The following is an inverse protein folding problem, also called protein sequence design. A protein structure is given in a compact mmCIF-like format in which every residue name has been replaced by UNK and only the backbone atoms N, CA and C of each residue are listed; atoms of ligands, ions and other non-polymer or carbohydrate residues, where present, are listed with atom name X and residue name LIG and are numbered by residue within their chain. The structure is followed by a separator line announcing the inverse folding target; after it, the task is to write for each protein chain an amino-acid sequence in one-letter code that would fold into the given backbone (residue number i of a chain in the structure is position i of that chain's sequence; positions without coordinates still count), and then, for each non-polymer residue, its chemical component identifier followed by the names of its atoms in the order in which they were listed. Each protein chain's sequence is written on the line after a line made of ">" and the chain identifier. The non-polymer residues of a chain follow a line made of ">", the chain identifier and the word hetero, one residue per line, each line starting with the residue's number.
data_IF_453533910768
#
_entry.id   IF_453533910768
#
_cell.length_a   1.000
_cell.length_b   1.000
_cell.length_c   1.000
_cell.angle_alpha   90.00
_cell.angle_beta   90.00
_cell.angle_gamma   90.00
#
_symmetry.space_group_name_H-M   'P 1'
#
loop_
_entity.id
_entity.type
_entity.pdbx_description
1 polymer ?
#
# COMPACT_ATOMS: atom_id res chain seq x y z
N UNK A 1 16.57 16.38 2.53
CA UNK A 1 15.93 15.57 4.26
C UNK A 1 15.21 14.38 3.79
N UNK A 2 15.98 13.42 4.67
CA UNK A 2 15.84 11.92 4.29
C UNK A 2 13.84 11.44 4.36
N UNK A 3 13.90 11.21 3.46
CA UNK A 3 12.73 10.61 3.35
C UNK A 3 12.66 9.00 3.83
N UNK A 4 12.07 8.96 4.71
CA UNK A 4 11.43 7.90 5.61
C UNK A 4 10.13 7.56 5.14
N UNK A 5 10.21 6.33 4.40
CA UNK A 5 8.69 6.34 3.76
C UNK A 5 8.26 4.57 5.08
N UNK A 6 7.38 5.25 5.56
CA UNK A 6 6.36 3.67 6.80
C UNK A 6 5.13 3.10 5.21
N UNK A 7 5.02 2.08 4.95
CA UNK A 7 4.03 1.43 4.61
C UNK A 7 3.46 0.55 4.80
N UNK A 8 2.76 -0.24 5.71
CA UNK A 8 2.09 -1.18 6.46
C UNK A 8 1.94 -2.25 5.28
N UNK A 9 2.33 -3.24 5.54
CA UNK A 9 1.89 -4.89 4.72
C UNK A 9 -0.06 -4.86 4.98
N UNK A 10 -0.19 -5.06 3.80
CA UNK A 10 -2.00 -5.84 3.73
C UNK A 10 -2.07 -7.16 4.83
N UNK A 11 -2.59 -7.19 5.68
CA UNK A 11 -2.91 -8.14 6.43
C UNK A 11 -4.45 -9.07 6.21
N UNK A 12 -4.86 -9.68 5.12
CA UNK A 12 -6.35 -10.15 5.08
C UNK A 12 -6.49 -11.62 6.25
N UNK A 13 -7.17 -11.33 7.21
CA UNK A 13 -7.50 -12.53 8.06
C UNK A 13 -9.00 -13.21 7.35
N UNK A 14 -8.77 -14.46 7.00
CA UNK A 14 -9.89 -15.49 6.35
C UNK A 14 -10.35 -15.99 7.67
N UNK A 15 -11.61 -15.60 8.08
CA UNK A 15 -12.63 -16.40 9.11
C UNK A 15 -13.69 -16.85 7.96
N UNK A 16 -13.79 -17.81 8.39
CA UNK A 16 -14.94 -18.77 7.97
C UNK A 16 -15.78 -18.40 6.86
N UNK A 17 -15.36 -18.24 5.77
CA UNK A 17 -16.38 -17.84 4.49
C UNK A 17 -16.34 -16.73 4.20
N UNK A 18 -15.73 -15.43 4.79
CA UNK A 18 -15.88 -14.23 4.41
C UNK A 18 -14.13 -13.82 4.59
N UNK A 19 -13.62 -13.02 3.37
CA UNK A 19 -12.30 -12.42 3.32
C UNK A 19 -12.81 -11.26 3.59
N UNK A 20 -12.60 -10.64 4.79
CA UNK A 20 -12.65 -9.07 5.59
C UNK A 20 -11.70 -8.79 5.48
N UNK A 21 -11.54 -7.48 5.41
CA UNK A 21 -9.89 -6.87 5.58
C UNK A 21 -10.28 -7.13 7.10
N UNK A 22 -9.29 -6.86 8.25
CA UNK A 22 -9.00 -7.21 9.31
C UNK A 22 -9.52 -5.42 9.68
N UNK A 23 -10.78 -5.23 10.71
CA UNK A 23 -11.25 -4.98 11.39
C UNK A 23 -9.91 -3.83 11.80
N UNK A 24 -8.74 -4.34 12.10
CA UNK A 24 -7.60 -3.30 12.20
C UNK A 24 -6.89 -2.17 11.17
N UNK A 25 -6.76 -3.12 9.93
CA UNK A 25 -6.30 -2.81 9.12
C UNK A 25 -6.51 -1.43 8.97
N UNK A 26 -7.57 -0.85 8.88
CA UNK A 26 -8.20 0.61 9.05
C UNK A 26 -7.34 1.71 9.81
N UNK A 27 -7.97 1.04 11.29
CA UNK A 27 -7.00 1.70 12.34
C UNK A 27 -5.59 2.09 12.70
N UNK A 28 -5.08 0.78 12.16
CA UNK A 28 -3.43 1.22 12.30
C UNK A 28 -3.09 2.12 10.90
N UNK A 29 -3.34 1.96 9.87
CA UNK A 29 -3.48 2.76 8.42
C UNK A 29 -4.10 4.79 8.77
N UNK A 30 -4.88 4.49 10.03
CA UNK A 30 -5.00 5.91 10.12
C UNK A 30 -3.93 6.43 11.47
N UNK A 31 -3.56 5.58 12.39
CA UNK A 31 -2.69 5.92 12.99
C UNK A 31 -1.36 6.75 12.54
N UNK A 32 -0.55 5.37 11.67
CA UNK A 32 0.47 5.72 10.53
C UNK A 32 0.39 6.90 10.16
N UNK A 33 -0.94 7.53 8.91
CA UNK A 33 -0.93 8.87 8.47
C UNK A 33 -0.80 9.76 9.52
N UNK A 34 -1.73 9.97 10.67
CA UNK A 34 -1.30 10.42 12.08
C UNK A 34 0.12 10.84 11.92
N UNK A 35 0.53 10.24 12.76
CA UNK A 35 2.43 9.72 12.83
C UNK A 35 3.34 11.29 11.85
N UNK A 36 2.68 10.43 10.70
CA UNK A 36 3.66 10.93 9.51
C UNK A 36 3.01 12.63 9.35
N UNK A 37 2.03 12.68 9.34
CA UNK A 37 1.74 14.23 9.44
C UNK A 37 2.01 14.83 10.87
N UNK A 38 2.34 14.75 11.59
CA UNK A 38 2.88 15.27 13.19
C UNK A 38 4.38 15.08 12.90
N UNK A 39 4.74 14.51 12.27
CA UNK A 39 6.96 13.88 12.22
C UNK A 39 7.02 14.92 11.20
N UNK A 40 6.32 14.81 10.46
CA UNK A 40 6.83 15.37 8.57
C UNK A 40 7.71 14.25 8.00
N UNK A 41 7.05 13.28 7.83
CA UNK A 41 7.51 12.08 7.12
C UNK A 41 6.59 11.51 6.09
N UNK A 42 6.93 10.69 5.11
CA UNK A 42 6.30 10.24 3.83
C UNK A 42 5.15 9.09 4.42
N UNK A 43 3.93 9.42 4.14
CA UNK A 43 3.57 7.75 4.47
C UNK A 43 2.73 7.02 2.95
N UNK A 44 3.30 5.88 2.81
CA UNK A 44 2.65 4.91 1.95
C UNK A 44 1.27 4.24 2.43
N UNK A 45 0.17 4.79 1.88
CA UNK A 45 -0.79 3.83 2.26
C UNK A 45 -1.06 2.84 1.15
N UNK A 46 -0.44 1.11 1.38
CA UNK A 46 -0.60 0.62 0.28
C UNK A 46 -1.46 -0.44 -0.15
N UNK A 47 -2.67 -0.28 1.17
CA UNK A 47 -4.17 -0.97 1.41
C UNK A 47 -4.90 -0.32 0.09
N UNK A 48 -4.17 1.24 0.21
CA UNK A 48 -5.02 2.07 -0.67
C UNK A 48 -4.65 2.21 -2.19
N UNK A 49 -3.38 1.90 -2.16
CA UNK A 49 -2.31 1.89 -3.26
C UNK A 49 -2.31 0.98 -4.15
N UNK A 50 -2.69 -0.44 -3.50
CA UNK A 50 -2.92 -1.47 -4.39
C UNK A 50 -4.13 -1.58 -5.28
N UNK A 51 -5.29 -1.03 -4.56
CA UNK A 51 -6.79 -0.59 -4.93
C UNK A 51 -8.01 -0.78 -4.25
N UNK A 52 -7.35 -0.98 -2.57
CA UNK A 52 -8.15 -1.24 -1.47
C UNK A 52 -8.89 -2.33 -1.46
N UNK A 53 -9.91 -2.07 -0.79
CA UNK A 53 -11.17 -3.54 -0.27
C UNK A 53 -10.88 -4.74 -1.72
N UNK A 54 -10.67 -5.75 -1.18
CA UNK A 54 -11.01 -7.14 -2.11
C UNK A 54 -9.66 -7.35 -3.06
N UNK A 55 -8.92 -6.20 -2.83
CA UNK A 55 -7.48 -6.61 -3.79
C UNK A 55 -6.71 -7.53 -3.84
N UNK A 56 -6.64 -8.20 -2.74
CA UNK A 56 -6.10 -9.28 -2.53
C UNK A 56 -6.77 -10.43 -2.99
N UNK A 57 -8.31 -10.83 -2.63
CA UNK A 57 -8.71 -11.39 -3.72
C UNK A 57 -8.62 -11.42 -4.81
N UNK A 58 -8.76 -10.35 -6.12
CA UNK A 58 -8.22 -10.10 -7.38
C UNK A 58 -7.38 -10.93 -7.23
N UNK A 59 -6.10 -10.31 -6.45
CA UNK A 59 -4.70 -10.78 -6.98
C UNK A 59 -4.72 -12.73 -6.57
N UNK A 60 -5.25 -12.79 -5.74
CA UNK A 60 -5.09 -14.67 -5.48
C UNK A 60 -5.80 -15.12 -6.42
N UNK A 61 -6.94 -14.83 -6.97
CA UNK A 61 -7.52 -15.00 -8.32
C UNK A 61 -6.85 -14.58 -9.74
N UNK A 62 -6.05 -13.81 -9.96
CA UNK A 62 -5.23 -13.29 -11.62
C UNK A 62 -4.54 -14.72 -11.85
N UNK A 63 -4.14 -14.60 -13.43
CA UNK A 63 -3.50 -15.62 -13.69
C UNK A 63 -2.47 -14.61 -14.50
N UNK A 64 -0.71 -14.88 -14.24
CA UNK A 64 -0.48 -15.26 -12.71
C UNK A 64 -0.45 -14.85 -11.38
N UNK A 65 -0.46 -15.61 -10.58
CA UNK A 65 -1.56 -14.97 -9.59
C UNK A 65 -0.18 -14.16 -8.55
N UNK A 66 -1.01 -12.83 -8.91
CA UNK A 66 -0.05 -12.27 -7.29
C UNK A 66 -0.37 -11.68 -5.89
N UNK A 67 -1.31 -12.87 -5.76
CA UNK A 67 -1.50 -13.00 -4.07
C UNK A 67 -1.62 -14.84 -3.85
N UNK A 68 -0.93 -15.21 -2.60
CA UNK A 68 -1.08 -16.64 -2.20
C UNK A 68 -2.73 -16.27 -1.48
N UNK A 69 -2.97 -17.65 -1.93
CA UNK A 69 -4.26 -18.23 -1.23
C UNK A 69 -4.52 -18.16 0.01
N UNK A 70 -3.78 -17.75 1.06
CA UNK A 70 -3.38 -17.19 2.93
C UNK A 70 -3.95 -16.00 2.14
N UNK A 71 -4.50 -14.96 1.35
CA UNK A 71 -5.20 -13.65 0.85
C UNK A 71 -4.74 -12.63 1.93
N UNK A 72 -2.96 -12.66 2.46
CA UNK A 72 -1.98 -12.18 2.96
C UNK A 72 -0.92 -11.72 2.57
N UNK A 73 -0.01 -12.54 2.33
CA UNK A 73 1.68 -12.33 0.94
C UNK A 73 0.91 -12.56 -0.58
N UNK A 74 1.97 -11.22 -0.56
CA UNK A 74 1.79 -11.50 -2.44
C UNK A 74 3.39 -12.64 -2.88
N UNK A 75 2.59 -12.63 -3.78
CA UNK A 75 3.51 -14.22 -4.45
C UNK A 75 5.11 -13.05 -5.06
N UNK A 76 5.90 -13.26 -5.62
CA UNK A 76 6.84 -13.04 -6.25
C UNK A 76 6.11 -12.00 -7.24
N UNK A 77 5.63 -12.30 -8.11
CA UNK A 77 5.09 -11.16 -9.14
C UNK A 77 4.57 -10.65 -9.07
N UNK A 78 3.34 -10.61 -7.90
CA UNK A 78 2.40 -9.38 -6.82
C UNK A 78 3.77 -8.57 -6.23
N UNK A 79 4.62 -9.37 -5.59
CA UNK A 79 5.87 -7.84 -5.54
C UNK A 79 6.31 -7.02 -6.16
N UNK A 80 6.34 -7.50 -7.39
CA UNK A 80 7.20 -6.42 -8.21
C UNK A 80 6.14 -5.98 -9.23
N UNK A 81 4.43 -6.53 -9.68
CA UNK A 81 3.14 -5.39 -9.98
C UNK A 81 3.40 -4.06 -8.48
N UNK A 82 3.49 -4.36 -7.39
CA UNK A 82 3.24 -3.44 -6.08
C UNK A 82 4.13 -2.78 -6.53
N UNK A 83 5.78 -3.21 -6.32
CA UNK A 83 6.98 -2.87 -6.43
C UNK A 83 6.33 -1.00 -7.67
N UNK A 84 6.03 -1.47 -8.83
CA UNK A 84 6.22 -0.81 -9.82
C UNK A 84 5.43 0.32 -9.61
N UNK A 85 4.33 0.12 -8.88
CA UNK A 85 3.08 0.76 -8.75
C UNK A 85 3.58 1.79 -7.55
N UNK A 86 4.53 1.47 -6.34
CA UNK A 86 4.79 2.65 -5.83
C UNK A 86 5.95 3.00 -6.02
N UNK A 87 6.86 2.63 -7.06
CA UNK A 87 8.24 3.49 -7.77
C UNK A 87 7.62 4.50 -8.60
N UNK A 88 6.03 3.99 -9.79
CA UNK A 88 5.66 4.93 -10.35
C UNK A 88 5.24 6.63 -9.76
N UNK A 89 4.28 5.35 -8.41
CA UNK A 89 3.68 7.21 -7.66
C UNK A 89 5.04 8.05 -7.14
N UNK A 90 5.94 7.19 -6.67
CA UNK A 90 7.17 7.86 -6.05
C UNK A 90 7.77 9.14 -6.29
N UNK A 91 8.01 8.06 -7.82
CA UNK A 91 9.15 9.31 -8.91
C UNK A 91 7.80 10.34 -9.48
N UNK A 92 6.56 10.18 -9.92
CA UNK A 92 5.83 11.29 -9.80
C UNK A 92 5.45 12.09 -8.47
N UNK A 93 5.66 11.96 -7.57
CA UNK A 93 5.44 12.83 -6.03
C UNK A 93 6.67 13.47 -6.23
N UNK A 94 7.68 13.25 -6.55
CA UNK A 94 9.55 13.85 -6.81
C UNK A 94 9.07 15.08 -7.91
N UNK A 95 8.46 14.75 -8.64
CA UNK A 95 8.54 15.44 -10.02
C UNK A 95 7.97 16.52 -9.46
N UNK A 96 6.36 16.51 -9.14
CA UNK A 96 5.38 17.14 -8.34
C UNK A 96 6.07 18.23 -7.52
N UNK A 97 6.74 17.64 -6.34
CA UNK A 97 7.56 18.41 -5.62
C UNK A 97 8.29 19.38 -6.06
N UNK A 98 9.68 19.06 -7.04
CA UNK A 98 9.98 19.98 -7.78
C UNK A 98 9.80 21.03 -8.38
N UNK A 99 8.43 20.76 -9.39
CA UNK A 99 7.63 21.43 -10.23
C UNK A 99 7.15 22.49 -9.46
N UNK A 100 6.63 22.50 -7.94
CA UNK A 100 6.12 23.60 -6.33
C UNK A 100 7.26 24.70 -5.89
N UNK A 101 8.27 23.73 -6.01
CA UNK A 101 9.69 24.27 -5.53
C UNK A 101 10.20 25.33 -6.29
N UNK A 102 9.69 25.26 -8.08
CA UNK A 102 10.41 25.82 -8.74
C UNK A 102 9.70 27.44 -8.82
N UNK A 103 8.20 27.35 -8.56
CA UNK A 103 7.23 28.42 -8.26
C UNK A 103 6.93 29.22 -7.33
N UNK A 104 7.97 28.58 -6.17
CA UNK A 104 7.73 29.38 -4.97
C UNK A 104 9.43 29.99 -4.53
#
# INVERSE_FOLDING_TARGET
>A
KPVRSVGVGYRGVKTDNQLTTMRSVPAIVKMQRNLARKHGFLFYDLFWGMGGPNTMLKFAHQRPRLANTDYTHLTHDGGKVVGHMFARLFLQEQANHKAKTKYQ
#
